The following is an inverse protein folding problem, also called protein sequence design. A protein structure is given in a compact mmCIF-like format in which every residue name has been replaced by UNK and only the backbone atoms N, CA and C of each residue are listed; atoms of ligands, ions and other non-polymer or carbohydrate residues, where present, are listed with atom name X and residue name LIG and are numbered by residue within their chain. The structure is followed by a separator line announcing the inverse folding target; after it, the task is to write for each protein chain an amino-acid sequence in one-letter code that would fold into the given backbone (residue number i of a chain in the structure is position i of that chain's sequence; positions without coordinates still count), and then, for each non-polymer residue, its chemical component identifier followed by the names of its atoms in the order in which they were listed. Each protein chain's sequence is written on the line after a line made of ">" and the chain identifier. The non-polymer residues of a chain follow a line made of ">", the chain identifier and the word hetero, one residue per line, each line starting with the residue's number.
data_IF_138755536260
#
_entry.id   IF_138755536260
#
_cell.length_a   1.000
_cell.length_b   1.000
_cell.length_c   1.000
_cell.angle_alpha   90.00
_cell.angle_beta   90.00
_cell.angle_gamma   90.00
#
_symmetry.space_group_name_H-M   'P 1'
#
loop_
_entity.id
_entity.type
_entity.pdbx_description
1 polymer ?
#
# COMPACT_ATOMS: atom_id res chain seq x y z
N UNK A 1 -39.09 8.45 -62.04
CA UNK A 1 -38.15 7.06 -61.45
C UNK A 1 -36.95 8.36 -60.71
N UNK A 2 -37.35 8.90 -59.62
CA UNK A 2 -36.15 9.37 -58.87
C UNK A 2 -35.52 8.27 -58.51
N UNK A 3 -33.94 8.08 -58.63
CA UNK A 3 -33.15 7.41 -57.77
C UNK A 3 -33.14 8.69 -56.87
N UNK A 4 -33.58 7.74 -55.17
CA UNK A 4 -33.24 8.55 -54.31
C UNK A 4 -31.80 8.08 -53.91
N UNK A 5 -31.02 9.38 -54.10
CA UNK A 5 -29.28 9.11 -53.49
C UNK A 5 -29.54 8.94 -52.06
N UNK A 6 -29.28 7.48 -52.52
CA UNK A 6 -28.59 6.65 -50.82
C UNK A 6 -27.67 8.08 -50.24
N UNK A 7 -28.13 8.62 -49.33
CA UNK A 7 -27.28 9.57 -48.64
C UNK A 7 -26.00 8.43 -48.14
N UNK A 8 -24.95 8.69 -48.37
CA UNK A 8 -23.81 8.25 -48.68
C UNK A 8 -23.12 8.20 -46.28
N UNK A 9 -23.41 7.17 -45.75
CA UNK A 9 -23.47 7.45 -44.46
C UNK A 9 -22.18 7.77 -44.05
N UNK A 10 -22.59 8.69 -42.98
CA UNK A 10 -20.80 9.32 -42.45
C UNK A 10 -20.10 8.38 -42.08
N UNK A 11 -18.87 7.99 -42.23
CA UNK A 11 -17.63 7.36 -42.15
C UNK A 11 -17.39 6.85 -40.40
N UNK A 12 -17.53 8.21 -39.55
CA UNK A 12 -17.49 7.96 -38.19
C UNK A 12 -18.89 7.29 -37.54
N UNK A 13 -19.82 7.61 -38.23
CA UNK A 13 -21.10 6.56 -37.77
C UNK A 13 -20.58 4.61 -37.51
N UNK A 14 -19.69 4.45 -38.80
CA UNK A 14 -19.23 2.93 -38.94
C UNK A 14 -17.97 2.72 -37.44
N UNK A 15 -17.36 3.79 -37.34
CA UNK A 15 -16.40 3.72 -36.71
C UNK A 15 -16.81 3.59 -35.41
N UNK A 16 -17.74 4.45 -34.69
CA UNK A 16 -18.74 4.21 -33.76
C UNK A 16 -19.35 2.96 -32.94
N UNK A 17 -20.25 2.38 -34.24
CA UNK A 17 -20.72 1.28 -33.97
C UNK A 17 -19.64 0.03 -33.84
N UNK A 18 -18.31 0.12 -34.63
CA UNK A 18 -17.14 -1.07 -34.17
C UNK A 18 -16.72 -0.81 -32.82
N UNK A 19 -16.54 0.68 -32.32
CA UNK A 19 -16.66 0.54 -30.98
C UNK A 19 -17.58 -0.05 -30.15
N UNK A 20 -18.61 0.53 -30.26
CA UNK A 20 -19.70 -0.16 -29.57
C UNK A 20 -20.24 -1.91 -29.41
N UNK A 21 -19.77 -2.26 -30.81
CA UNK A 21 -19.59 -3.90 -30.81
C UNK A 21 -18.56 -4.52 -30.04
N UNK A 22 -17.04 -3.75 -30.24
CA UNK A 22 -16.07 -4.37 -29.55
C UNK A 22 -16.48 -3.84 -27.45
N UNK A 23 -16.93 -2.94 -27.52
CA UNK A 23 -17.75 -3.04 -26.50
C UNK A 23 -18.32 -3.64 -25.81
N UNK A 24 -19.14 -4.14 -26.22
CA UNK A 24 -20.31 -5.10 -25.90
C UNK A 24 -19.75 -6.85 -25.85
N UNK A 25 -19.17 -7.03 -26.90
CA UNK A 25 -18.12 -8.38 -26.87
C UNK A 25 -17.61 -8.50 -25.70
N UNK A 26 -16.84 -6.95 -25.25
CA UNK A 26 -15.78 -7.00 -23.83
C UNK A 26 -16.82 -7.49 -22.55
N UNK A 27 -17.88 -6.52 -23.21
CA UNK A 27 -18.91 -7.32 -21.45
C UNK A 27 -19.27 -8.16 -21.25
N UNK A 28 -19.99 -8.61 -23.05
CA UNK A 28 -20.43 -10.13 -22.54
C UNK A 28 -19.78 -11.11 -22.12
N UNK A 29 -17.87 -10.97 -22.56
CA UNK A 29 -16.70 -12.00 -22.01
C UNK A 29 -16.46 -11.41 -20.71
N UNK A 30 -16.70 -10.29 -19.87
CA UNK A 30 -16.66 -10.40 -18.82
C UNK A 30 -17.65 -10.65 -17.88
N UNK A 31 -18.83 -10.68 -18.33
CA UNK A 31 -20.10 -11.08 -17.74
C UNK A 31 -19.83 -12.90 -17.68
N UNK A 32 -19.51 -13.33 -18.52
CA UNK A 32 -19.24 -15.19 -18.79
C UNK A 32 -17.86 -15.32 -17.90
N UNK A 33 -17.15 -14.33 -17.70
CA UNK A 33 -15.82 -14.85 -16.40
C UNK A 33 -16.24 -14.58 -15.24
N UNK A 34 -16.86 -13.66 -15.00
CA UNK A 34 -17.68 -13.33 -13.60
C UNK A 34 -18.64 -14.28 -13.29
N UNK A 35 -19.57 -15.17 -13.96
CA UNK A 35 -20.63 -16.21 -13.63
C UNK A 35 -19.63 -17.38 -13.50
N UNK A 36 -18.57 -17.76 -14.11
CA UNK A 36 -17.68 -19.08 -14.45
C UNK A 36 -16.79 -18.59 -12.45
N UNK A 37 -16.46 -17.41 -12.58
CA UNK A 37 -15.85 -16.87 -11.08
C UNK A 37 -16.49 -17.17 -10.01
N UNK A 38 -17.84 -16.97 -9.98
CA UNK A 38 -19.02 -16.62 -8.95
C UNK A 38 -19.51 -18.38 -8.62
N UNK A 39 -19.49 -19.24 -9.87
CA UNK A 39 -19.65 -20.61 -9.86
C UNK A 39 -18.96 -21.12 -9.59
N UNK A 40 -17.42 -20.99 -9.68
CA UNK A 40 -16.44 -21.70 -8.88
C UNK A 40 -16.70 -20.97 -7.13
N UNK A 41 -16.53 -20.15 -7.25
CA UNK A 41 -16.26 -19.59 -5.41
C UNK A 41 -17.61 -20.20 -4.63
N UNK A 42 -18.84 -20.48 -5.47
CA UNK A 42 -19.79 -21.00 -4.33
C UNK A 42 -19.32 -22.30 -4.35
N UNK A 43 -19.21 -23.29 -5.34
CA UNK A 43 -18.80 -24.54 -5.10
C UNK A 43 -17.75 -25.22 -4.23
N UNK A 44 -16.41 -24.05 -4.44
CA UNK A 44 -15.27 -23.94 -3.61
C UNK A 44 -15.58 -24.04 -2.11
N UNK A 45 -16.51 -22.64 -1.63
CA UNK A 45 -17.15 -22.45 -0.78
C UNK A 45 -17.90 -23.94 0.28
N UNK A 46 -19.01 -24.17 -0.68
CA UNK A 46 -19.74 -25.66 -0.54
C UNK A 46 -18.99 -26.76 0.16
N UNK A 47 -18.15 -27.31 -0.73
CA UNK A 47 -17.15 -28.03 -0.73
C UNK A 47 -16.09 -27.64 0.51
N UNK A 48 -15.79 -26.59 0.90
CA UNK A 48 -15.11 -26.30 1.93
C UNK A 48 -15.74 -26.68 3.31
N UNK A 49 -17.03 -26.14 3.49
CA UNK A 49 -18.03 -26.02 4.60
C UNK A 49 -18.26 -27.36 5.02
N UNK A 50 -18.31 -28.39 3.70
CA UNK A 50 -18.82 -29.98 3.72
C UNK A 50 -17.77 -30.47 4.66
N UNK A 51 -16.38 -29.99 3.74
CA UNK A 51 -14.53 -30.94 4.72
C UNK A 51 -14.42 -29.84 6.20
N UNK A 52 -14.94 -29.03 6.18
CA UNK A 52 -15.29 -28.77 7.64
C UNK A 52 -15.91 -28.87 9.00
N UNK A 53 -17.18 -29.15 8.52
CA UNK A 53 -18.19 -30.15 9.31
C UNK A 53 -17.83 -30.98 9.58
N UNK A 54 -17.22 -32.06 8.42
CA UNK A 54 -17.11 -34.02 8.67
C UNK A 54 -15.87 -33.83 9.41
N UNK A 55 -14.61 -33.22 9.15
CA UNK A 55 -13.74 -32.77 10.47
C UNK A 55 -14.35 -32.50 11.81
N UNK A 56 -14.74 -31.41 11.75
CA UNK A 56 -15.72 -30.95 12.85
C UNK A 56 -16.56 -32.06 14.25
N UNK A 57 -16.69 -32.59 13.51
CA UNK A 57 -17.71 -33.80 13.60
C UNK A 57 -16.64 -35.08 14.16
N UNK A 58 -15.71 -35.29 13.52
CA UNK A 58 -14.82 -35.71 14.11
C UNK A 58 -13.88 -35.74 14.97
N UNK A 59 -13.72 -35.02 14.78
CA UNK A 59 -12.83 -33.67 16.11
C UNK A 59 -13.58 -33.41 17.25
N UNK A 60 -14.56 -32.89 17.28
CA UNK A 60 -15.67 -32.68 18.46
C UNK A 60 -14.63 -31.83 19.48
N UNK A 61 -14.59 -31.79 20.96
CA UNK A 61 -14.58 -31.29 21.87
C UNK A 61 -13.15 -30.62 21.98
N UNK A 62 -12.25 -31.16 21.28
CA UNK A 62 -11.08 -31.03 21.46
C UNK A 62 -10.30 -29.63 20.43
N UNK A 63 -11.51 -29.44 19.63
CA UNK A 63 -11.28 -27.86 18.87
C UNK A 63 -11.47 -26.70 19.83
N UNK A 64 -12.56 -26.93 20.24
CA UNK A 64 -13.05 -26.20 21.39
C UNK A 64 -11.90 -25.57 22.63
N UNK A 65 -11.47 -26.81 23.19
CA UNK A 65 -10.13 -26.90 23.52
C UNK A 65 -9.04 -26.11 23.46
N UNK A 66 -8.94 -25.90 22.10
CA UNK A 66 -7.77 -25.61 20.93
C UNK A 66 -8.13 -24.16 20.70
N UNK A 67 -8.98 -23.24 20.74
CA UNK A 67 -9.32 -22.61 20.24
C UNK A 67 -8.66 -21.14 21.10
N UNK A 68 -8.36 -21.24 22.62
CA UNK A 68 -8.03 -20.27 22.87
C UNK A 68 -6.29 -20.34 22.47
N UNK A 69 -5.79 -20.77 22.49
CA UNK A 69 -3.99 -21.08 22.21
C UNK A 69 -4.11 -20.49 20.80
N UNK A 70 -4.90 -21.09 19.77
CA UNK A 70 -4.87 -20.38 18.33
C UNK A 70 -4.80 -18.82 18.54
N UNK A 71 -6.10 -18.52 19.00
CA UNK A 71 -6.72 -17.27 19.40
C UNK A 71 -5.48 -15.88 19.58
N UNK A 72 -4.32 -16.78 20.81
CA UNK A 72 -4.04 -15.61 21.28
C UNK A 72 -2.73 -16.02 20.11
N UNK A 73 -2.30 -17.08 20.16
CA UNK A 73 -1.30 -17.20 18.23
C UNK A 73 -1.16 -16.22 17.55
N UNK A 74 -2.51 -16.32 17.06
CA UNK A 74 -2.95 -15.16 16.53
C UNK A 74 -3.04 -13.66 16.39
N UNK A 75 -3.17 -13.53 17.94
CA UNK A 75 -3.31 -12.08 18.55
C UNK A 75 -1.66 -11.81 18.88
N UNK A 76 -0.86 -12.97 19.29
CA UNK A 76 0.66 -12.74 19.22
C UNK A 76 1.57 -12.42 17.73
N UNK A 77 0.59 -13.09 16.83
CA UNK A 77 1.32 -12.67 15.80
C UNK A 77 1.61 -11.55 14.47
N UNK A 78 0.36 -10.87 15.04
CA UNK A 78 -0.47 -9.75 15.00
C UNK A 78 0.08 -8.42 15.61
N UNK A 79 0.07 -8.33 16.57
CA UNK A 79 1.30 -7.73 17.69
C UNK A 79 2.62 -7.35 17.39
N UNK A 80 3.61 -8.95 17.05
CA UNK A 80 4.68 -8.78 16.62
C UNK A 80 4.87 -8.02 15.17
N UNK A 81 4.09 -8.62 14.52
CA UNK A 81 3.87 -7.58 12.85
C UNK A 81 3.90 -6.41 13.58
N UNK A 82 3.36 -5.59 13.79
CA UNK A 82 3.14 -4.33 14.29
C UNK A 82 4.51 -3.76 14.95
N UNK A 83 4.91 -4.17 15.84
CA UNK A 83 5.76 -4.35 16.71
C UNK A 83 7.26 -3.95 15.98
N UNK A 84 7.09 -5.20 14.51
CA UNK A 84 8.55 -4.98 13.37
C UNK A 84 8.45 -4.04 12.91
N UNK A 85 6.72 -3.24 12.22
CA UNK A 85 6.68 -2.31 11.28
C UNK A 85 6.98 -0.83 12.15
N UNK A 86 6.62 -0.99 13.03
CA UNK A 86 7.27 0.12 13.73
C UNK A 86 8.49 0.32 14.32
N UNK A 87 8.81 -0.84 14.65
CA UNK A 87 10.33 -0.64 15.04
C UNK A 87 11.08 -0.58 13.48
N UNK A 88 10.71 -1.00 12.64
CA UNK A 88 11.50 -1.08 11.31
C UNK A 88 11.16 1.37 10.54
N UNK A 89 10.45 1.39 11.16
CA UNK A 89 9.83 3.09 10.92
C UNK A 89 11.13 3.99 12.06
N UNK A 90 11.00 3.53 13.10
CA UNK A 90 12.03 4.05 13.94
C UNK A 90 13.45 4.27 13.14
N UNK A 91 13.81 2.76 13.20
CA UNK A 91 15.06 2.75 12.18
C UNK A 91 15.25 4.10 10.92
N UNK A 92 14.15 3.58 10.32
CA UNK A 92 13.92 5.03 8.79
C UNK A 92 14.32 6.14 9.82
N UNK A 93 13.43 6.51 10.84
CA UNK A 93 14.07 8.17 11.62
C UNK A 93 15.05 8.31 12.02
N UNK A 94 15.36 7.44 12.37
CA UNK A 94 16.89 7.39 13.12
C UNK A 94 17.82 7.90 11.93
N UNK A 95 17.66 6.79 10.55
CA UNK A 95 18.75 7.49 9.53
C UNK A 95 18.81 8.88 8.97
N UNK A 96 17.42 8.94 8.71
CA UNK A 96 16.84 10.12 8.10
C UNK A 96 17.24 11.14 9.00
N UNK A 97 17.30 11.31 10.76
CA UNK A 97 18.03 12.02 11.60
C UNK A 97 19.49 11.81 11.18
N UNK A 98 20.28 11.21 11.23
CA UNK A 98 21.46 10.97 11.10
C UNK A 98 22.03 11.49 10.11
N UNK A 99 21.67 11.63 8.44
CA UNK A 99 21.75 12.16 7.92
C UNK A 99 21.80 13.60 7.19
N UNK A 100 20.06 14.15 7.96
CA UNK A 100 20.29 15.58 8.49
C UNK A 100 21.04 16.41 9.06
N UNK A 101 21.75 15.29 10.38
CA UNK A 101 22.80 16.23 10.78
C UNK A 101 23.87 16.15 10.20
N UNK A 102 24.77 15.30 9.36
CA UNK A 102 25.32 15.12 8.65
C UNK A 102 25.81 16.70 7.23
N UNK A 103 24.15 16.54 6.88
CA UNK A 103 24.08 17.50 5.93
C UNK A 103 24.72 18.77 6.33
N UNK A 104 24.16 19.37 7.59
CA UNK A 104 24.05 20.23 8.76
C UNK A 104 25.86 20.52 9.20
N UNK A 105 26.38 19.46 9.15
CA UNK A 105 27.99 19.85 9.52
C UNK A 105 28.97 20.21 8.38
N UNK A 106 28.15 19.47 7.38
CA UNK A 106 28.80 19.94 6.10
C UNK A 106 28.57 21.35 5.66
N UNK A 107 27.74 21.28 6.13
CA UNK A 107 27.14 23.08 5.16
C UNK A 107 27.88 24.29 6.57
N UNK A 108 28.06 23.61 7.71
CA UNK A 108 29.09 24.48 8.67
C UNK A 108 30.30 25.15 8.09
N UNK A 109 30.76 23.43 7.79
CA UNK A 109 32.71 23.62 7.21
C UNK A 109 32.23 24.38 6.09
N UNK A 110 31.04 24.67 4.93
CA UNK A 110 31.10 25.20 4.02
C UNK A 110 30.83 26.90 4.38
N UNK A 111 30.01 27.46 5.26
CA UNK A 111 30.08 28.56 5.65
C UNK A 111 31.15 29.19 6.41
N UNK A 112 32.16 28.15 7.36
CA UNK A 112 33.18 28.86 7.76
C UNK A 112 34.71 28.48 7.07
N UNK A 113 34.66 28.33 5.86
CA UNK A 113 35.86 27.92 5.31
C UNK A 113 36.20 29.35 4.29
N UNK A 114 35.04 29.93 4.04
CA UNK A 114 35.24 31.64 3.13
C UNK A 114 35.26 32.63 4.35
N UNK A 115 36.30 32.92 4.76
CA UNK A 115 36.43 34.06 5.94
C UNK A 115 35.67 35.31 5.21
N UNK A 116 36.00 35.61 3.99
CA UNK A 116 36.13 36.60 3.38
C UNK A 116 34.49 37.06 2.78
N UNK A 117 33.93 36.43 2.50
CA UNK A 117 32.43 36.69 1.97
C UNK A 117 31.20 35.24 2.08
N UNK A 118 30.74 35.47 3.32
CA UNK A 118 29.56 34.72 3.49
C UNK A 118 28.48 34.54 1.78
N UNK A 119 28.90 33.59 1.30
CA UNK A 119 28.10 32.83 0.43
C UNK A 119 26.64 32.36 0.50
N UNK A 120 25.52 33.15 -0.08
CA UNK A 120 24.46 32.91 0.18
C UNK A 120 23.70 31.84 -0.18
N UNK A 121 24.69 30.83 -1.03
CA UNK A 121 24.07 29.26 -0.89
C UNK A 121 24.79 28.35 -0.05
N UNK A 122 25.30 28.99 0.80
CA UNK A 122 25.85 27.92 2.18
C UNK A 122 25.12 28.51 2.97
N UNK A 123 24.76 29.87 3.12
CA UNK A 123 23.54 29.98 4.30
C UNK A 123 22.24 29.39 3.86
N UNK A 124 21.82 29.50 2.86
CA UNK A 124 20.48 28.83 2.52
C UNK A 124 20.58 27.51 2.60
N UNK A 125 21.51 26.78 2.45
CA UNK A 125 21.88 25.13 2.61
C UNK A 125 21.98 24.56 4.44
N UNK A 126 22.53 25.99 4.69
CA UNK A 126 22.53 26.04 6.29
C UNK A 126 20.93 25.88 6.96
N UNK A 127 20.52 26.45 6.23
CA UNK A 127 18.82 26.85 6.92
C UNK A 127 18.23 25.72 6.70
N UNK A 128 18.22 25.43 5.47
CA UNK A 128 17.60 23.98 4.76
C UNK A 128 17.85 22.60 5.68
N UNK A 129 19.41 22.75 5.95
CA UNK A 129 19.71 21.49 6.54
C UNK A 129 19.34 21.36 8.03
N UNK A 130 19.13 22.67 8.69
CA UNK A 130 18.66 22.62 9.88
C UNK A 130 17.39 23.05 10.40
N UNK A 131 16.20 23.48 9.30
CA UNK A 131 15.19 22.83 9.11
C UNK A 131 14.96 21.42 9.33
N UNK A 132 15.29 20.56 8.17
CA UNK A 132 15.01 18.93 8.28
C UNK A 132 15.85 18.28 9.49
N UNK A 133 16.91 18.45 10.16
CA UNK A 133 17.52 17.89 11.14
C UNK A 133 15.83 18.45 12.43
N UNK A 134 15.21 19.34 12.55
CA UNK A 134 13.84 19.58 13.38
C UNK A 134 12.87 18.47 13.32
N UNK A 135 12.78 18.78 11.78
CA UNK A 135 11.76 17.83 11.21
C UNK A 135 12.44 16.08 11.55
N UNK A 136 13.42 15.85 10.90
CA UNK A 136 13.91 14.32 11.30
C UNK A 136 13.71 14.23 12.56
N UNK A 137 14.02 14.49 13.68
CA UNK A 137 13.78 14.95 15.08
C UNK A 137 12.74 14.75 15.71
N UNK A 138 11.77 15.54 15.12
CA UNK A 138 9.75 15.20 15.58
C UNK A 138 9.88 14.11 14.95
N UNK A 139 10.10 13.42 13.86
CA UNK A 139 9.99 12.01 12.99
C UNK A 139 10.03 10.89 13.97
N UNK A 140 11.70 10.74 14.41
CA UNK A 140 12.19 10.21 15.48
C UNK A 140 11.43 9.80 16.54
N UNK A 141 11.41 11.54 17.39
CA UNK A 141 11.04 11.15 18.85
C UNK A 141 9.49 10.27 18.51
N UNK A 142 8.35 10.90 17.44
CA UNK A 142 7.41 10.21 17.24
C UNK A 142 6.94 8.36 17.14
N UNK A 143 7.85 8.23 15.84
CA UNK A 143 8.36 6.52 15.55
C UNK A 143 8.78 5.85 17.26
N UNK A 144 10.08 6.27 17.76
CA UNK A 144 10.13 6.14 19.16
C UNK A 144 9.10 5.68 20.16
N UNK A 145 8.40 6.72 20.75
CA UNK A 145 7.12 6.52 20.69
C UNK A 145 6.21 5.13 20.83
N UNK A 146 6.06 5.49 19.29
CA UNK A 146 5.01 4.28 18.68
C UNK A 146 5.48 3.02 18.99
N UNK A 147 6.92 2.74 18.67
CA UNK A 147 7.05 1.64 18.57
C UNK A 147 7.32 1.02 20.37
N UNK A 148 7.93 2.16 21.13
CA UNK A 148 7.88 1.35 22.58
C UNK A 148 6.37 1.34 23.31
N UNK A 149 5.39 1.78 22.58
CA UNK A 149 4.04 1.69 22.59
C UNK A 149 3.32 0.04 22.46
N UNK A 150 3.89 -0.34 21.15
CA UNK A 150 3.64 -1.80 20.73
C UNK A 150 4.62 -2.70 20.95
N UNK A 151 5.41 -2.56 21.82
CA UNK A 151 6.31 -3.34 21.98
C UNK A 151 5.80 -3.79 23.71
N UNK A 152 5.23 -3.18 24.53
CA UNK A 152 4.60 -3.13 25.44
C UNK A 152 3.54 -4.01 25.87
#
# INVERSE_FOLDING_TARGET
>A
EEEEEEEELDPRIQEELEHLNQANEEINRVELQLDEARTTYRRILSESARKLNAQGSQLGNCIEKARPYYEARRLAREAQQETQKAALRYERAVSMHNAAREMVFVAEQGVMADKNRLDPTWQEMLNHATSKVNEAEEERLRSEREHQRVTQ
#
